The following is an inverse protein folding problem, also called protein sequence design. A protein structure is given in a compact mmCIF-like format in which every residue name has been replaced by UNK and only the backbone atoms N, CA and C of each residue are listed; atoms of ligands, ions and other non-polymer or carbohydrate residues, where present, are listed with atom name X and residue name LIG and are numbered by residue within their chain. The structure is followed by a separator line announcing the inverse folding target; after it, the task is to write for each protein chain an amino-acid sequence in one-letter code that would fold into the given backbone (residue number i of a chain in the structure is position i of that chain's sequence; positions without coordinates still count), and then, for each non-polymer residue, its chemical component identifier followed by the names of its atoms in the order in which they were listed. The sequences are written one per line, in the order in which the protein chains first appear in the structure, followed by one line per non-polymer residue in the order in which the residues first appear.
data_IF_797025772058
#
_entry.id   IF_797025772058
#
_cell.length_a   1.000
_cell.length_b   1.000
_cell.length_c   1.000
_cell.angle_alpha   90.00
_cell.angle_beta   90.00
_cell.angle_gamma   90.00
#
_symmetry.space_group_name_H-M   'P 1'
#
loop_
_entity.id
_entity.type
_entity.pdbx_description
1 polymer ?
#
# COMPACT_ATOMS: atom_id res chain seq x y z
N UNK A 1 5.81 39.56 27.06
CA UNK A 1 6.25 38.72 26.59
C UNK A 1 6.41 37.30 26.37
N UNK A 2 5.52 36.82 26.38
CA UNK A 2 5.50 35.22 26.70
C UNK A 2 5.57 34.78 25.04
N UNK A 3 6.52 34.00 24.58
CA UNK A 3 6.76 33.30 23.08
C UNK A 3 6.23 32.49 23.34
N UNK A 4 4.67 31.92 22.77
CA UNK A 4 4.05 30.84 22.49
C UNK A 4 4.90 30.21 20.95
N UNK A 5 5.52 28.77 21.91
CA UNK A 5 6.19 27.70 20.81
C UNK A 5 5.47 27.37 20.13
N UNK A 6 4.81 27.90 18.45
CA UNK A 6 4.70 26.72 17.65
C UNK A 6 5.23 25.62 17.40
N UNK A 7 5.05 24.22 18.45
CA UNK A 7 5.32 22.92 18.35
C UNK A 7 4.81 22.89 17.03
N UNK A 8 5.07 23.24 15.54
CA UNK A 8 4.77 22.09 13.99
C UNK A 8 5.47 21.12 14.45
N UNK A 9 3.94 20.08 15.18
CA UNK A 9 4.20 18.86 15.29
C UNK A 9 3.24 18.07 13.89
N UNK A 10 3.51 18.57 12.96
CA UNK A 10 3.73 17.68 11.62
C UNK A 10 4.88 16.82 11.56
N UNK A 11 5.09 16.01 12.64
CA UNK A 11 5.30 14.78 12.35
C UNK A 11 4.34 13.74 11.78
N UNK A 12 4.49 14.27 10.85
CA UNK A 12 4.15 12.59 9.85
C UNK A 12 4.68 11.09 10.59
N UNK A 13 3.36 10.89 11.37
CA UNK A 13 4.54 9.80 11.77
C UNK A 13 4.96 9.01 10.71
N UNK A 14 6.32 8.89 9.99
CA UNK A 14 6.73 8.52 8.85
C UNK A 14 6.30 6.82 8.45
N UNK A 15 5.55 6.43 7.76
CA UNK A 15 5.20 5.13 8.22
C UNK A 15 6.15 4.13 8.11
N UNK A 16 6.35 3.49 8.74
CA UNK A 16 7.94 2.20 8.62
C UNK A 16 7.76 1.72 7.61
N UNK A 17 6.84 1.04 7.07
CA UNK A 17 6.97 0.61 5.51
C UNK A 17 7.01 1.51 4.67
N UNK A 18 6.92 2.70 4.44
CA UNK A 18 7.52 3.67 2.71
C UNK A 18 8.82 3.27 2.77
N UNK A 19 9.62 3.50 3.66
CA UNK A 19 11.24 3.43 3.60
C UNK A 19 11.42 2.23 2.52
N UNK A 20 10.75 1.11 3.00
CA UNK A 20 11.22 -0.36 2.81
C UNK A 20 10.78 -0.47 1.28
N UNK A 21 9.29 -0.05 1.31
CA UNK A 21 8.46 -0.16 -0.37
C UNK A 21 9.42 0.68 -1.33
N UNK A 22 9.78 1.56 -1.27
CA UNK A 22 10.76 2.56 -1.91
C UNK A 22 11.76 2.36 -3.03
N UNK A 23 12.12 1.32 -1.72
CA UNK A 23 13.61 0.44 -3.02
C UNK A 23 12.56 -0.83 -3.25
N UNK A 24 11.39 -1.31 -3.24
CA UNK A 24 10.92 -2.63 -3.52
C UNK A 24 10.75 -2.57 -5.29
N UNK A 25 11.16 -3.52 -6.17
CA UNK A 25 10.32 -3.44 -7.20
C UNK A 25 8.86 -4.18 -7.53
N UNK A 26 8.30 -3.54 -8.53
CA UNK A 26 7.00 -3.97 -8.60
C UNK A 26 6.61 -5.68 -8.41
N UNK A 27 7.16 -6.25 -9.18
CA UNK A 27 7.39 -7.97 -8.55
C UNK A 27 7.00 -8.16 -6.84
N UNK A 28 8.14 -7.55 -6.13
CA UNK A 28 8.05 -7.59 -4.75
C UNK A 28 7.01 -6.85 -3.97
N UNK A 29 6.55 -5.90 -4.83
CA UNK A 29 5.35 -5.51 -3.89
C UNK A 29 4.44 -6.11 -3.92
N UNK A 30 4.19 -6.85 -5.68
CA UNK A 30 2.92 -7.92 -6.12
C UNK A 30 3.12 -8.91 -5.00
N UNK A 31 4.69 -9.82 -4.75
CA UNK A 31 4.71 -10.64 -3.66
C UNK A 31 4.45 -10.51 -2.33
N UNK A 32 4.55 -9.17 -1.97
CA UNK A 32 4.37 -8.72 -1.06
C UNK A 32 2.71 -8.82 -0.40
N UNK A 33 1.68 -8.25 -1.38
CA UNK A 33 0.47 -7.80 -1.32
C UNK A 33 -0.10 -9.18 -1.20
N UNK A 34 0.27 -10.42 -1.98
CA UNK A 34 0.24 -11.82 -1.98
C UNK A 34 -0.07 -12.56 -0.85
N UNK A 35 1.28 -12.51 -0.08
CA UNK A 35 1.57 -12.71 1.03
C UNK A 35 0.68 -12.42 2.74
N UNK A 36 0.05 -11.18 2.24
CA UNK A 36 -0.83 -10.91 3.04
C UNK A 36 -2.07 -11.29 2.76
N UNK A 37 -2.09 -12.04 1.93
CA UNK A 37 -3.89 -12.42 1.03
C UNK A 37 -3.91 -14.13 1.35
N UNK A 38 -5.15 -14.81 2.08
CA UNK A 38 -6.26 -13.89 2.49
C UNK A 38 -6.16 -12.93 3.41
N UNK A 39 -6.80 -12.12 3.72
CA UNK A 39 -6.57 -11.13 4.94
C UNK A 39 -6.63 -11.93 6.35
N UNK A 40 -5.63 -11.61 7.25
CA UNK A 40 -5.52 -11.99 8.57
C UNK A 40 -6.23 -11.57 9.60
N UNK A 41 -6.74 -10.05 9.57
CA UNK A 41 -7.84 -9.48 10.34
C UNK A 41 -7.13 -8.38 10.63
N UNK A 42 -7.78 -7.30 11.02
CA UNK A 42 -7.42 -5.70 11.08
C UNK A 42 -6.64 -5.38 12.71
N UNK A 43 -5.37 -5.06 12.48
CA UNK A 43 -4.70 -4.64 13.35
C UNK A 43 -4.09 -3.07 13.19
N UNK A 44 -3.94 -2.33 13.64
CA UNK A 44 -3.08 -0.94 13.43
C UNK A 44 -1.70 -1.23 12.73
N UNK A 45 -0.66 -2.01 12.63
CA UNK A 45 0.34 -2.03 12.21
C UNK A 45 0.17 -2.72 10.41
N UNK A 46 -1.05 -3.53 10.01
CA UNK A 46 -1.48 -3.94 8.94
C UNK A 46 -2.23 -2.70 8.07
N UNK A 47 -2.99 -1.89 9.21
CA UNK A 47 -3.50 -0.75 8.43
C UNK A 47 -2.27 0.16 7.82
N UNK A 48 -1.29 0.42 8.80
CA UNK A 48 -0.23 1.60 8.16
C UNK A 48 0.59 0.72 7.11
N UNK A 49 0.87 -1.06 6.78
CA UNK A 49 1.54 -1.61 6.05
C UNK A 49 0.82 -1.45 4.72
N UNK A 50 -1.05 -1.91 4.50
CA UNK A 50 -1.48 -1.51 3.37
C UNK A 50 -1.07 -0.17 2.84
N UNK A 51 -1.18 0.93 3.72
CA UNK A 51 -1.37 2.25 3.55
C UNK A 51 0.29 2.30 2.72
N UNK A 52 1.38 2.11 3.38
CA UNK A 52 2.46 2.28 2.13
C UNK A 52 2.27 1.30 1.64
N UNK A 53 2.00 0.12 0.84
CA UNK A 53 1.61 -0.96 0.22
C UNK A 53 1.08 0.38 -0.77
N UNK A 54 0.08 0.42 -0.52
CA UNK A 54 -0.61 1.17 -1.64
C UNK A 54 0.13 2.29 -1.98
N UNK A 55 0.50 3.33 -1.44
CA UNK A 55 0.99 4.28 -1.64
C UNK A 55 2.64 4.10 -2.75
N UNK A 56 2.87 2.86 -2.79
CA UNK A 56 4.56 2.30 -3.47
C UNK A 56 3.76 1.75 -4.60
N UNK A 57 2.48 1.43 -5.02
CA UNK A 57 1.75 1.22 -6.78
C UNK A 57 1.43 1.97 -6.82
N UNK A 58 0.95 2.98 -6.39
CA UNK A 58 0.34 4.45 -7.09
C UNK A 58 1.67 5.16 -7.32
N UNK A 59 2.95 5.22 -6.69
CA UNK A 59 4.23 5.89 -7.55
C UNK A 59 4.99 5.17 -8.14
N UNK A 60 3.87 4.03 -9.04
CA UNK A 60 4.81 3.42 -10.22
C UNK A 60 4.21 4.03 -11.11
N UNK A 61 4.24 3.61 -12.34
CA UNK A 61 3.62 3.99 -13.92
C UNK A 61 2.97 3.09 -14.52
N UNK A 62 2.47 1.59 -13.44
CA UNK A 62 1.24 0.64 -13.70
C UNK A 62 0.12 0.72 -13.23
N UNK A 63 -0.69 0.68 -14.26
CA UNK A 63 -1.84 0.20 -14.05
C UNK A 63 -2.57 -0.71 -12.97
N UNK A 64 -2.56 0.43 -11.83
CA UNK A 64 -3.34 -0.54 -10.39
C UNK A 64 -5.04 -0.55 -10.64
N UNK A 65 -5.60 0.33 -11.29
CA UNK A 65 -7.14 0.69 -11.15
C UNK A 65 -8.19 -0.11 -10.82
N UNK A 66 -7.66 -1.53 -11.05
CA UNK A 66 -8.55 -2.61 -11.06
C UNK A 66 -8.78 -3.02 -9.31
N UNK A 67 -7.63 -2.76 -8.57
CA UNK A 67 -8.00 -3.34 -7.18
C UNK A 67 -7.36 -2.17 -6.37
N UNK A 68 -7.19 -0.51 -6.74
CA UNK A 68 -7.07 0.40 -5.95
C UNK A 68 -7.85 1.36 -6.96
N UNK A 69 -8.88 2.64 -5.68
CA UNK A 69 -9.63 3.37 -6.14
C UNK A 69 -9.28 4.94 -5.17
N UNK A 70 -9.60 5.64 -5.41
CA UNK A 70 -10.15 7.17 -4.49
C UNK A 70 -10.19 6.45 -3.10
N UNK A 71 -11.28 5.22 -2.83
CA UNK A 71 -12.00 5.04 -1.74
C UNK A 71 -10.92 3.87 -0.87
N UNK A 72 -9.89 3.77 -1.70
CA UNK A 72 -8.86 2.38 -0.98
C UNK A 72 -7.99 1.03 -1.93
N UNK A 73 -7.87 0.25 -1.41
CA UNK A 73 -7.17 -1.05 -1.71
C UNK A 73 -7.66 -2.26 -1.55
N UNK A 74 -8.67 -3.02 -2.65
CA UNK A 74 -8.93 -3.93 -2.56
C UNK A 74 -8.32 -5.20 -1.91
N UNK A 75 -8.70 -6.16 -1.03
CA UNK A 75 -8.27 -7.03 -0.95
C UNK A 75 -8.41 -8.36 -0.61
N UNK A 76 -9.69 -8.20 -2.00
CA UNK A 76 -10.53 -9.47 -2.22
C UNK A 76 -9.36 -11.18 -2.82
N UNK A 77 -8.86 -10.77 -3.31
CA UNK A 77 -7.87 -11.84 -4.47
C UNK A 77 -6.72 -11.45 -4.34
N UNK A 78 -5.42 -12.15 -4.68
CA UNK A 78 -4.50 -12.24 -4.81
C UNK A 78 -4.18 -10.85 -6.17
N UNK A 79 -3.46 -10.56 -6.95
CA UNK A 79 -2.95 -9.84 -7.72
C UNK A 79 -1.68 -10.35 -8.57
N UNK A 80 -1.83 -9.85 -10.08
CA UNK A 80 -0.59 -10.23 -10.68
C UNK A 80 -0.70 -8.83 -12.04
N UNK A 81 1.19 -9.05 -12.16
CA UNK A 81 1.19 -8.03 -12.98
C UNK A 81 1.57 -8.86 -14.34
N UNK A 82 0.77 -8.31 -15.71
CA UNK A 82 0.77 -8.64 -17.34
C UNK A 82 0.73 -7.18 -17.53
N UNK A 83 2.19 -7.05 -18.40
CA UNK A 83 2.72 -5.87 -19.09
C UNK A 83 2.59 -4.55 -18.30
N UNK A 84 1.78 -3.76 -18.50
CA UNK A 84 1.54 -2.56 -17.29
C UNK A 84 0.87 -2.55 -16.45
N UNK A 85 -0.07 -3.54 -15.94
CA UNK A 85 -1.21 -3.55 -15.40
C UNK A 85 -0.86 -4.66 -14.45
N UNK A 86 -1.62 -4.17 -13.18
CA UNK A 86 -1.77 -5.43 -12.26
C UNK A 86 -3.31 -4.91 -11.72
N UNK A 87 -3.25 -6.39 -11.81
CA UNK A 87 -4.93 -6.98 -11.40
C UNK A 87 -4.85 -7.90 -10.78
N UNK A 88 -6.92 -7.82 -10.41
CA UNK A 88 -7.09 -9.10 -9.03
C UNK A 88 -7.64 -10.19 -10.11
N UNK A 89 -6.52 -11.43 -9.43
CA UNK A 89 -7.21 -13.07 -10.19
C UNK A 89 -8.21 -13.92 -9.07
N UNK A 90 -9.09 -13.55 -9.77
CA UNK A 90 -10.65 -14.40 -9.31
C UNK A 90 -10.58 -15.76 -9.86
N UNK A 91 -9.63 -16.60 -9.05
CA UNK A 91 -9.77 -18.13 -9.69
C UNK A 91 -11.45 -18.29 -9.67
N UNK A 92 -11.49 -18.70 -10.45
CA UNK A 92 -13.39 -19.37 -11.10
C UNK A 92 -13.49 -20.64 -10.67
N UNK A 93 -14.30 -19.89 -9.65
CA UNK A 93 -15.20 -21.41 -8.49
C UNK A 93 -15.11 -22.65 -9.12
#
# INVERSE_FOLDING_TARGET
MGGIRIVDSEQEYENEYTARFADDSIEELVQTFNSDQPSQGWVSARGRFLAALRQAFLDTEIDCSSFISEEGMSLDYPIRLEGNIIFQVKENQ
#
